data_IF_027979849948
#
_entry.id   IF_027979849948
#
_cell.length_a   1.000
_cell.length_b   1.000
_cell.length_c   1.000
_cell.angle_alpha   90.00
_cell.angle_beta   90.00
_cell.angle_gamma   90.00
#
_symmetry.space_group_name_H-M   'P 1'
#
loop_
_entity.id
_entity.type
_entity.pdbx_description
1 polymer ?
#
# COMPACT_ATOMS: atom_id res chain seq x y z
N UNK A 1 -6.44 -3.51 -33.39
CA UNK A 1 -5.54 -3.60 -31.74
C UNK A 1 -4.45 -2.72 -31.45
N UNK A 2 -3.70 -1.97 -32.62
CA UNK A 2 -2.56 -1.02 -32.08
C UNK A 2 -3.40 -0.01 -31.18
N UNK A 3 -4.45 0.58 -30.68
CA UNK A 3 -4.90 1.74 -30.05
C UNK A 3 -5.12 1.16 -28.63
N UNK A 4 -5.88 -0.18 -28.60
CA UNK A 4 -5.81 -0.71 -27.35
C UNK A 4 -4.00 -1.02 -26.47
N UNK A 5 -3.38 -1.97 -27.22
CA UNK A 5 -2.22 -2.03 -27.10
C UNK A 5 -1.04 -0.43 -26.66
N UNK A 6 -1.81 0.25 -27.07
CA UNK A 6 -0.87 1.72 -26.92
C UNK A 6 -1.38 2.51 -25.23
N UNK A 7 -3.45 2.23 -25.63
CA UNK A 7 -3.41 2.74 -24.19
C UNK A 7 -2.99 2.02 -22.64
N UNK A 8 -2.90 0.58 -23.05
CA UNK A 8 -2.22 -0.30 -21.82
C UNK A 8 -0.77 0.08 -21.72
N UNK A 9 -0.04 0.83 -22.76
CA UNK A 9 1.17 1.15 -22.33
C UNK A 9 1.73 2.51 -21.63
N UNK A 10 0.93 3.08 -21.70
CA UNK A 10 0.92 4.35 -20.66
C UNK A 10 -0.02 3.86 -19.36
N UNK A 11 0.88 3.66 -18.30
CA UNK A 11 -0.32 4.51 -17.07
C UNK A 11 -1.12 5.73 -17.08
N UNK A 12 -1.89 5.50 -16.33
CA UNK A 12 -3.33 5.96 -16.55
C UNK A 12 -2.59 7.64 -15.44
N UNK A 13 -3.15 8.42 -15.66
CA UNK A 13 -3.08 9.96 -14.62
C UNK A 13 -2.67 9.51 -12.88
N UNK A 14 -4.01 8.30 -12.70
CA UNK A 14 -4.30 8.02 -11.68
C UNK A 14 -3.04 7.37 -10.94
N UNK A 15 -2.62 6.38 -12.12
CA UNK A 15 -1.57 5.50 -11.43
C UNK A 15 0.12 6.06 -11.33
N UNK A 16 -0.09 7.28 -12.15
CA UNK A 16 0.88 8.29 -11.74
C UNK A 16 0.86 8.80 -10.64
N UNK A 17 0.07 9.53 -10.44
CA UNK A 17 -0.45 9.84 -9.25
C UNK A 17 0.44 9.20 -7.78
N UNK A 18 -0.32 8.06 -7.95
CA UNK A 18 -0.45 7.16 -6.88
C UNK A 18 0.91 6.79 -6.63
N UNK A 19 1.81 6.22 -7.80
CA UNK A 19 3.28 5.99 -7.63
C UNK A 19 3.91 7.55 -7.01
N UNK A 20 3.36 8.48 -7.72
CA UNK A 20 4.31 9.82 -7.06
C UNK A 20 3.83 9.88 -5.43
N UNK A 21 2.83 9.55 -4.89
CA UNK A 21 2.56 9.90 -3.77
C UNK A 21 3.55 8.91 -2.73
N UNK A 22 3.42 7.62 -2.81
CA UNK A 22 4.20 6.31 -2.40
C UNK A 22 5.81 6.42 -2.28
N UNK A 23 5.90 7.34 -3.68
CA UNK A 23 7.68 7.56 -3.66
C UNK A 23 8.32 8.72 -2.77
N UNK A 24 7.21 9.83 -2.56
CA UNK A 24 7.33 10.84 -1.55
C UNK A 24 7.25 10.56 0.10
N UNK A 25 5.97 9.58 0.42
CA UNK A 25 5.90 8.73 1.25
C UNK A 25 7.40 7.79 2.45
N UNK A 26 8.02 7.52 0.52
CA UNK A 26 9.17 6.80 1.54
C UNK A 26 10.13 7.71 1.39
N UNK A 27 10.26 8.55 0.53
CA UNK A 27 11.40 9.73 0.50
C UNK A 27 11.40 10.50 2.30
N UNK A 28 10.32 10.70 2.68
CA UNK A 28 10.15 10.93 3.66
C UNK A 28 10.23 10.55 4.99
N UNK A 29 10.20 8.92 4.74
CA UNK A 29 10.92 7.79 6.02
C UNK A 29 12.03 8.33 6.03
N UNK A 30 12.73 8.18 4.57
CA UNK A 30 14.10 7.65 5.08
C UNK A 30 14.67 9.16 5.61
N UNK A 31 14.27 10.05 4.84
CA UNK A 31 15.03 11.39 6.14
C UNK A 31 14.66 11.17 7.46
N UNK A 32 13.63 10.66 8.11
CA UNK A 32 13.31 11.44 9.58
C UNK A 32 14.49 9.62 10.16
N UNK A 33 14.70 8.89 9.33
CA UNK A 33 15.33 7.71 9.57
C UNK A 33 16.82 7.99 9.53
N UNK A 34 16.98 8.75 8.64
CA UNK A 34 18.98 9.54 8.46
C UNK A 34 18.95 10.66 9.57
N UNK A 35 17.94 11.44 10.06
CA UNK A 35 18.01 12.52 10.94
C UNK A 35 18.41 11.32 12.16
N UNK A 36 17.62 10.70 12.67
CA UNK A 36 17.67 9.59 13.73
C UNK A 36 18.99 8.79 14.16
N UNK A 37 19.55 8.65 13.18
CA UNK A 37 20.97 8.31 12.88
C UNK A 37 22.32 9.06 13.18
N UNK A 38 22.35 10.08 12.11
CA UNK A 38 22.92 11.19 12.57
C UNK A 38 23.22 11.71 13.80
N UNK A 39 22.10 12.13 14.47
CA UNK A 39 21.57 12.24 15.77
C UNK A 39 22.56 11.34 17.11
N UNK A 40 22.28 10.15 16.66
CA UNK A 40 22.89 9.50 17.53
C UNK A 40 24.36 9.14 18.01
N UNK A 41 24.73 9.26 16.27
CA UNK A 41 26.10 9.30 15.82
C UNK A 41 27.14 10.65 16.65
N UNK A 42 26.64 11.73 16.67
CA UNK A 42 27.13 12.76 16.97
C UNK A 42 27.04 12.90 18.17
N UNK A 43 26.02 12.00 19.23
CA UNK A 43 26.51 11.74 20.74
C UNK A 43 27.40 11.20 20.91
N UNK A 44 27.62 9.91 20.23
CA UNK A 44 28.75 9.04 20.34
C UNK A 44 30.27 9.98 20.34
N UNK A 45 29.90 10.51 19.25
CA UNK A 45 31.04 11.58 18.66
C UNK A 45 32.19 12.30 19.82
N UNK A 46 30.60 13.08 20.46
CA UNK A 46 31.01 14.50 21.65
C UNK A 46 31.33 13.46 22.67
N UNK A 47 30.95 12.46 23.44
CA UNK A 47 31.83 11.72 24.71
C UNK A 47 33.15 11.70 24.27
N UNK A 48 33.34 10.79 22.75
CA UNK A 48 35.00 10.98 22.57
C UNK A 48 35.75 12.08 22.88
N UNK A 49 35.51 13.87 21.99
CA UNK A 49 35.86 14.55 22.45
C UNK A 49 35.70 15.11 23.46
N UNK A 50 34.87 15.20 24.34
CA UNK A 50 35.09 15.71 25.93
C UNK A 50 36.40 15.07 26.60
N UNK A 51 36.49 13.49 26.48
CA UNK A 51 37.59 13.42 27.05
C UNK A 51 39.12 13.49 26.45
N UNK A 52 38.95 13.51 25.31
CA UNK A 52 40.77 14.85 24.55
C UNK A 52 40.69 15.87 25.24
N UNK A 53 39.80 17.00 25.24
CA UNK A 53 39.96 18.22 25.70
C UNK A 53 40.09 17.95 27.39
N UNK A 54 39.96 17.37 27.82
CA UNK A 54 40.24 17.08 29.61
C UNK A 54 41.95 17.09 29.35
N UNK A 55 41.96 15.63 28.77
CA UNK A 55 43.66 15.18 28.34
C UNK A 55 44.59 16.38 27.73
N UNK A 56 43.66 17.37 27.01
CA UNK A 56 45.12 17.96 26.42
C UNK A 56 44.79 19.28 27.84
N UNK A 57 43.52 20.10 28.68
CA UNK A 57 43.98 20.94 29.63
C UNK A 57 44.81 20.38 30.39
N UNK A 58 44.93 19.04 30.84
CA UNK A 58 46.07 18.81 32.03
C UNK A 58 47.10 18.67 31.91
N UNK A 59 47.36 19.34 30.11
CA UNK A 59 48.32 18.72 29.46
C UNK A 59 49.36 20.33 29.31
N UNK A 60 48.31 21.41 28.93
CA UNK A 60 48.74 22.51 28.55
C UNK A 60 49.38 23.66 29.28
N UNK A 61 47.75 23.42 30.40
CA UNK A 61 47.45 24.51 31.67
C UNK A 61 48.61 23.93 32.95
N UNK A 62 49.39 25.51 33.74
CA UNK A 62 50.09 25.20 34.63
C UNK A 62 49.45 25.28 35.98
N UNK A 63 48.23 24.67 36.32
CA UNK A 63 46.48 24.90 37.08
C UNK A 63 47.25 23.63 37.85
N UNK A 64 47.14 23.12 39.23
CA UNK A 64 47.28 22.26 39.56
C UNK A 64 45.73 21.55 39.51
N UNK A 65 46.56 20.04 38.83
CA UNK A 65 45.40 19.08 38.21
C UNK A 65 43.90 19.30 38.87
N UNK A 66 43.77 19.04 40.20
CA UNK A 66 42.87 18.93 41.50
C UNK A 66 41.62 20.19 41.06
N UNK A 67 42.06 21.54 40.65
CA UNK A 67 41.15 22.20 39.69
C UNK A 67 40.78 22.15 38.91
N UNK A 68 41.49 21.93 37.83
CA UNK A 68 40.87 21.49 36.34
C UNK A 68 39.66 20.25 36.47
N UNK A 69 39.95 19.27 37.37
CA UNK A 69 39.11 18.38 37.65
C UNK A 69 37.88 18.65 38.66
N UNK A 70 37.80 19.30 39.29
CA UNK A 70 36.71 19.73 40.37
C UNK A 70 36.22 20.77 39.24
N UNK A 71 36.87 21.75 38.52
CA UNK A 71 36.02 22.27 36.63
C UNK A 71 34.73 21.02 36.20
N UNK A 72 35.61 20.39 36.04
CA UNK A 72 34.78 19.45 34.83
C UNK A 72 34.02 18.56 36.22
N UNK A 73 34.56 17.90 37.17
CA UNK A 73 33.21 17.53 38.02
C UNK A 73 31.55 18.73 37.92
N UNK A 74 32.18 19.71 38.12
CA UNK A 74 30.65 20.52 38.25
C UNK A 74 29.85 20.92 37.08
N UNK A 75 30.40 20.91 35.76
CA UNK A 75 30.26 21.01 34.50
C UNK A 75 29.68 19.49 34.15
N UNK A 76 30.09 18.30 34.84
CA UNK A 76 29.23 17.53 34.41
C UNK A 76 28.37 17.39 35.05
N UNK A 77 27.87 17.55 36.43
CA UNK A 77 26.90 17.89 37.02
C UNK A 77 25.83 18.60 36.52
N UNK A 78 26.32 19.43 36.28
CA UNK A 78 25.05 20.34 35.58
C UNK A 78 25.02 20.32 34.24
N UNK A 79 25.93 19.16 33.59
CA UNK A 79 24.87 18.40 32.23
C UNK A 79 24.21 17.59 32.14
N UNK A 80 24.54 16.44 33.25
CA UNK A 80 23.76 15.65 33.73
C UNK A 80 22.00 15.98 34.35
N UNK A 81 21.96 17.35 35.43
CA UNK A 81 21.33 17.74 35.60
C UNK A 81 19.74 18.41 34.36
N UNK A 82 20.73 19.18 33.53
CA UNK A 82 20.04 19.47 32.14
C UNK A 82 19.74 18.32 31.55
N UNK A 83 20.41 17.59 30.94
CA UNK A 83 20.30 16.39 30.48
C UNK A 83 19.48 15.55 30.89
N UNK A 84 18.73 15.14 32.51
CA UNK A 84 17.89 14.25 33.32
C UNK A 84 16.58 15.38 32.98
N UNK A 85 16.93 17.28 32.81
CA UNK A 85 15.60 17.70 33.15
C UNK A 85 14.67 17.82 31.33
N UNK A 86 16.01 17.77 30.57
CA UNK A 86 15.60 17.27 29.01
C UNK A 86 14.88 16.15 28.88
N UNK A 87 15.59 14.99 29.58
CA UNK A 87 14.81 13.57 29.23
C UNK A 87 13.28 13.68 29.77
N UNK A 88 13.31 14.54 30.97
CA UNK A 88 12.24 14.31 31.81
C UNK A 88 10.66 14.82 31.19
N UNK A 89 11.46 16.13 30.05
CA UNK A 89 10.78 16.66 28.92
C UNK A 89 9.90 15.96 28.00
N UNK A 90 11.16 15.19 27.15
CA UNK A 90 11.04 14.42 26.28
C UNK A 90 10.27 13.27 26.73
N UNK A 91 9.97 12.36 28.10
CA UNK A 91 9.28 11.70 28.72
C UNK A 91 8.11 12.09 29.08
N UNK A 92 7.86 13.33 29.23
CA UNK A 92 6.29 13.53 29.06
C UNK A 92 5.33 13.68 28.10
N UNK A 93 6.33 14.52 26.91
CA UNK A 93 5.93 14.77 25.47
C UNK A 93 5.88 13.22 24.89
N UNK A 94 6.50 12.51 24.86
CA UNK A 94 6.63 10.84 24.48
C UNK A 94 5.15 9.87 24.88
N UNK A 95 4.79 10.59 26.38
CA UNK A 95 3.80 9.91 26.95
C UNK A 95 2.43 11.10 26.74
N UNK A 96 2.76 12.20 26.15
CA UNK A 96 1.45 12.98 25.71
C UNK A 96 1.17 12.02 24.44
N UNK A 97 1.98 12.10 23.42
CA UNK A 97 1.77 11.70 21.85
C UNK A 97 1.32 9.67 21.90
N UNK A 98 2.00 9.30 22.82
CA UNK A 98 1.48 8.12 23.47
C UNK A 98 -0.37 7.85 23.50
N UNK A 99 -0.59 8.70 24.63
CA UNK A 99 -1.83 8.91 24.98
C UNK A 99 -2.96 8.99 23.74
N UNK A 100 -2.54 10.48 22.78
CA UNK A 100 -2.99 10.91 21.68
C UNK A 100 -3.19 10.06 20.51
N UNK A 101 -2.00 8.75 20.33
CA UNK A 101 -1.91 7.80 19.82
C UNK A 101 -3.11 7.11 19.99
N UNK A 102 -3.26 6.38 21.26
CA UNK A 102 -3.89 6.04 22.33
C UNK A 102 -5.56 5.83 21.62
N UNK A 103 -5.56 7.43 22.37
CA UNK A 103 -7.06 8.03 21.62
C UNK A 103 -7.51 7.96 20.17
N UNK A 104 -6.49 8.05 19.70
CA UNK A 104 -7.02 7.92 18.07
C UNK A 104 -7.13 5.94 17.38
N UNK A 105 -6.18 5.72 17.92
CA UNK A 105 -6.22 3.88 18.22
C UNK A 105 -7.72 4.03 18.52
N UNK A 106 -8.45 3.88 19.86
CA UNK A 106 -9.77 4.04 20.69
C UNK A 106 -10.44 4.16 19.13
N UNK A 107 -10.65 5.98 18.90
CA UNK A 107 -11.81 6.48 18.19
C UNK A 107 -11.68 5.59 16.74
N UNK A 108 -10.62 5.05 16.02
CA UNK A 108 -10.07 4.27 14.85
C UNK A 108 -10.64 3.31 15.20
N UNK A 109 -10.57 2.34 16.83
CA UNK A 109 -11.34 0.74 16.71
C UNK A 109 -12.55 0.66 17.14
N UNK A 110 -13.67 1.93 17.34
CA UNK A 110 -14.43 1.77 17.08
C UNK A 110 -15.49 2.09 15.91
N UNK A 111 -14.42 2.03 14.59
CA UNK A 111 -15.08 1.98 13.67
C UNK A 111 -15.05 0.75 12.90
N UNK A 112 -16.03 0.48 12.32
CA UNK A 112 -16.59 -0.75 11.84
C UNK A 112 -15.92 -1.08 10.79
N UNK A 113 -14.72 -0.17 10.85
CA UNK A 113 -13.32 -1.07 9.38
C UNK A 113 -12.85 -2.26 9.78
N UNK A 114 -14.04 -3.37 8.96
CA UNK A 114 -14.01 -4.59 8.88
C UNK A 114 -12.43 -4.49 8.90
N UNK A 115 -11.59 -5.35 9.69
CA UNK A 115 -10.39 -5.33 9.34
C UNK A 115 -10.21 -6.58 8.20
N UNK A 116 -9.68 -5.82 7.22
CA UNK A 116 -9.41 -7.54 5.94
C UNK A 116 -9.05 -8.14 6.31
N UNK A 117 -9.20 -9.04 7.36
CA UNK A 117 -8.43 -10.13 7.50
C UNK A 117 -8.95 -11.27 6.55
N UNK A 118 -8.22 -11.79 5.66
CA UNK A 118 -8.77 -12.95 4.34
C UNK A 118 -7.91 -12.53 2.87
N UNK A 119 -7.72 -13.74 2.40
CA UNK A 119 -7.48 -13.44 0.86
C UNK A 119 -8.11 -12.43 0.69
N UNK A 120 -7.41 -11.26 -0.19
CA UNK A 120 -7.96 -10.42 -1.18
C UNK A 120 -9.25 -11.56 -1.95
N UNK A 121 -10.49 -11.17 -2.20
CA UNK A 121 -11.12 -11.99 -3.40
C UNK A 121 -10.90 -11.71 -4.90
N UNK A 122 -9.94 -12.57 -5.44
CA UNK A 122 -9.52 -12.18 -6.82
C UNK A 122 -10.67 -13.12 -8.14
N UNK A 123 -10.97 -12.08 -8.57
CA UNK A 123 -12.21 -12.36 -9.59
C UNK A 123 -11.97 -13.34 -10.40
N UNK A 124 -12.04 -14.66 -10.64
CA UNK A 124 -12.16 -15.90 -11.60
C UNK A 124 -13.16 -15.94 -12.48
N UNK A 125 -12.70 -16.04 -13.79
CA UNK A 125 -13.55 -16.44 -14.52
C UNK A 125 -14.81 -18.05 -14.23
N UNK A 126 -15.61 -17.93 -14.40
CA UNK A 126 -16.58 -19.22 -14.23
C UNK A 126 -16.42 -20.32 -15.13
N UNK A 127 -15.54 -21.03 -15.01
CA UNK A 127 -15.61 -22.49 -16.18
C UNK A 127 -16.84 -22.90 -16.07
N UNK A 128 -17.64 -22.91 -17.52
CA UNK A 128 -18.83 -23.26 -17.75
C UNK A 128 -18.22 -25.11 -18.42
N UNK A 129 -18.86 -25.83 -17.74
CA UNK A 129 -19.23 -27.46 -18.23
C UNK A 129 -20.18 -27.28 -19.93
N UNK A 130 -19.34 -27.77 -20.30
CA UNK A 130 -20.43 -27.80 -21.53
C UNK A 130 -20.19 -29.05 -22.27
N UNK A 131 -21.17 -29.74 -22.08
CA UNK A 131 -21.89 -30.95 -22.39
C UNK A 131 -22.06 -31.04 -24.09
N UNK A 132 -22.33 -32.26 -24.16
CA UNK A 132 -23.14 -32.44 -25.93
C UNK A 132 -22.21 -32.13 -27.23
N UNK A 133 -23.03 -31.95 -28.47
CA UNK A 133 -22.52 -32.42 -29.38
C UNK A 133 -21.87 -30.46 -29.73
N UNK A 134 -21.10 -30.55 -30.96
CA UNK A 134 -20.50 -28.97 -31.20
C UNK A 134 -21.85 -28.39 -31.77
N UNK A 135 -21.94 -26.74 -31.85
CA UNK A 135 -23.50 -26.35 -31.88
C UNK A 135 -22.78 -25.90 -33.55
N UNK A 136 -23.77 -26.38 -34.31
CA UNK A 136 -24.46 -26.35 -35.75
C UNK A 136 -24.06 -24.67 -36.53
N UNK A 137 -23.10 -24.83 -36.94
CA UNK A 137 -23.26 -23.46 -38.22
C UNK A 137 -24.41 -22.68 -38.53
N UNK A 138 -24.50 -21.49 -38.61
CA UNK A 138 -25.75 -20.73 -39.33
C UNK A 138 -26.23 -21.56 -40.58
N UNK A 139 -25.81 -21.74 -41.63
CA UNK A 139 -26.20 -22.33 -42.93
C UNK A 139 -26.84 -23.65 -42.64
N UNK A 140 -25.75 -24.64 -41.32
CA UNK A 140 -26.40 -25.44 -41.25
C UNK A 140 -28.24 -25.43 -40.59
N UNK A 141 -28.39 -24.52 -39.81
CA UNK A 141 -29.43 -24.18 -39.07
C UNK A 141 -30.68 -23.88 -40.06
N UNK A 142 -30.14 -23.41 -41.33
CA UNK A 142 -31.17 -22.78 -42.82
C UNK A 142 -31.47 -24.16 -43.31
N UNK A 143 -30.54 -24.86 -43.87
CA UNK A 143 -30.37 -26.10 -44.13
C UNK A 143 -31.26 -27.32 -44.18
N UNK A 144 -30.98 -27.71 -43.07
CA UNK A 144 -32.10 -28.44 -41.79
C UNK A 144 -33.30 -28.21 -41.37
N UNK A 145 -33.57 -26.72 -41.77
CA UNK A 145 -34.97 -26.42 -41.35
C UNK A 145 -35.54 -26.01 -39.79
N UNK A 146 -34.35 -26.18 -39.38
CA UNK A 146 -34.27 -25.93 -37.76
C UNK A 146 -34.99 -24.19 -37.60
N UNK A 147 -35.11 -23.38 -38.36
CA UNK A 147 -35.43 -21.79 -38.36
C UNK A 147 -37.07 -21.72 -38.44
N UNK A 148 -37.72 -22.72 -39.34
CA UNK A 148 -38.79 -22.82 -39.95
C UNK A 148 -39.88 -22.57 -38.89
N UNK A 149 -39.82 -22.90 -37.92
CA UNK A 149 -40.83 -22.68 -37.05
C UNK A 149 -40.45 -21.56 -35.71
N UNK A 150 -39.12 -21.14 -35.73
CA UNK A 150 -39.00 -19.71 -35.35
C UNK A 150 -39.62 -18.27 -35.35
N UNK A 151 -40.55 -17.89 -35.06
CA UNK A 151 -40.84 -16.63 -35.37
C UNK A 151 -40.02 -15.62 -35.69
N UNK A 152 -40.24 -14.97 -36.95
CA UNK A 152 -39.44 -13.95 -37.51
C UNK A 152 -38.84 -12.57 -36.81
N UNK A 153 -38.10 -12.38 -36.71
CA UNK A 153 -37.49 -11.08 -35.95
C UNK A 153 -38.25 -9.91 -36.32
N UNK A 154 -38.71 -9.26 -35.28
CA UNK A 154 -39.33 -7.87 -36.00
C UNK A 154 -37.82 -6.73 -36.20
N UNK A 155 -39.02 -5.69 -37.00
CA UNK A 155 -38.00 -4.47 -37.39
C UNK A 155 -37.02 -3.76 -35.76
N UNK A 156 -37.99 -4.02 -35.51
CA UNK A 156 -37.45 -3.08 -33.54
C UNK A 156 -36.32 -3.86 -33.06
N UNK A 157 -36.84 -5.25 -33.66
CA UNK A 157 -35.28 -6.30 -32.30
C UNK A 157 -34.25 -6.28 -33.57
N UNK A 158 -34.62 -6.20 -34.72
CA UNK A 158 -32.90 -6.71 -35.46
C UNK A 158 -32.63 -5.03 -35.96
N UNK A 159 -33.37 -3.89 -35.29
CA UNK A 159 -32.42 -2.66 -35.13
C UNK A 159 -31.83 -2.76 -34.01
N UNK A 160 -31.93 -3.80 -32.86
CA UNK A 160 -30.99 -3.88 -31.87
C UNK A 160 -29.58 -5.23 -31.93
N UNK A 161 -29.64 -5.62 -33.10
CA UNK A 161 -28.92 -7.00 -33.63
C UNK A 161 -29.41 -8.24 -33.30
N UNK A 162 -30.36 -8.32 -32.85
CA UNK A 162 -31.66 -9.80 -32.92
C UNK A 162 -31.81 -10.63 -34.57
N UNK A 163 -31.69 -11.35 -34.56
CA UNK A 163 -31.86 -12.61 -35.80
C UNK A 163 -32.53 -13.70 -34.89
N UNK A 164 -33.11 -14.43 -36.09
CA UNK A 164 -33.93 -15.61 -35.82
C UNK A 164 -33.24 -16.35 -35.35
N UNK A 165 -31.64 -16.42 -36.23
CA UNK A 165 -29.87 -17.20 -35.88
C UNK A 165 -29.79 -17.15 -34.68
N UNK A 166 -29.43 -15.87 -34.25
CA UNK A 166 -28.69 -15.38 -32.83
C UNK A 166 -29.94 -16.15 -32.11
N UNK A 167 -31.08 -16.11 -31.96
CA UNK A 167 -32.00 -16.34 -31.13
C UNK A 167 -31.69 -17.82 -30.49
N UNK A 168 -32.20 -18.91 -32.19
CA UNK A 168 -31.30 -20.53 -31.61
C UNK A 168 -30.43 -20.92 -31.58
N UNK A 169 -28.73 -20.19 -31.95
CA UNK A 169 -27.80 -20.18 -32.13
C UNK A 169 -27.50 -20.53 -30.38
N UNK A 170 -28.28 -19.25 -28.95
CA UNK A 170 -28.18 -18.95 -27.98
C UNK A 170 -29.00 -20.06 -26.82
N UNK A 171 -30.26 -20.36 -27.67
CA UNK A 171 -30.60 -21.36 -27.09
C UNK A 171 -29.93 -22.99 -26.99
N UNK A 172 -29.67 -23.12 -28.06
CA UNK A 172 -28.62 -24.13 -28.05
C UNK A 172 -27.12 -24.31 -27.62
N UNK A 173 -26.58 -22.94 -27.18
CA UNK A 173 -25.43 -22.95 -26.36
C UNK A 173 -26.15 -23.07 -24.70
N UNK A 174 -27.31 -22.71 -24.45
CA UNK A 174 -27.52 -22.28 -23.30
C UNK A 174 -28.33 -24.00 -22.46
N UNK A 175 -28.61 -24.40 -23.52
CA UNK A 175 -28.87 -26.22 -23.29
C UNK A 175 -27.89 -27.05 -23.49
N UNK A 176 -26.87 -26.84 -23.89
CA UNK A 176 -25.18 -26.70 -23.45
C UNK A 176 -24.32 -26.59 -22.07
N UNK A 177 -25.00 -25.53 -21.44
CA UNK A 177 -24.46 -25.23 -20.55
C UNK A 177 -25.32 -26.07 -18.93
N UNK A 178 -24.43 -27.06 -18.40
CA UNK A 178 -24.94 -27.33 -17.34
C UNK A 178 -24.29 -26.56 -16.26
N UNK A 179 -25.40 -25.76 -15.93
CA UNK A 179 -25.17 -25.06 -14.62
C UNK A 179 -25.30 -25.93 -13.11
N UNK A 180 -25.63 -26.57 -13.09
CA UNK A 180 -25.94 -28.50 -11.77
C UNK A 180 -24.68 -28.75 -11.75
N UNK A 181 -23.97 -29.19 -12.64
CA UNK A 181 -22.65 -30.07 -12.87
C UNK A 181 -21.82 -29.74 -11.73
N UNK A 182 -21.95 -29.03 -10.78
CA UNK A 182 -20.68 -28.56 -9.65
C UNK A 182 -20.90 -29.65 -8.64
#
# INVERSE_FOLDING_TARGET
MELIERNKKKLDEDQIWILQNLKEDREMKNRVDHVHNQDHNEETRSAVKDTKAIMEELRESNVPAEVILDRERKRQIEQELQEKEEAARRKKRNKEILKDRKRMAESMSFSNSQRVSGRAFVYKQPRLIINGPPIPNEEDLESKGYLQHVRAASITRMAGGFTTHTGCLRALFESRIDLLSL
#
